data_IF_097626777808
#
_entry.id   IF_097626777808
#
_cell.length_a   1.000
_cell.length_b   1.000
_cell.length_c   1.000
_cell.angle_alpha   90.00
_cell.angle_beta   90.00
_cell.angle_gamma   90.00
#
_symmetry.space_group_name_H-M   'P 1'
#
loop_
_entity.id
_entity.type
_entity.pdbx_description
1 polymer ?
#
# COMPACT_ATOMS: atom_id res chain seq x y z
N UNK A 1 -18.60 21.37 -6.01
CA UNK A 1 -17.70 21.58 -7.15
C UNK A 1 -18.69 21.03 -8.03
N UNK A 2 -18.26 21.37 -9.41
CA UNK A 2 -18.80 20.78 -10.95
C UNK A 2 -18.71 19.14 -10.48
N UNK A 3 -17.59 18.67 -10.67
CA UNK A 3 -17.30 17.03 -10.49
C UNK A 3 -18.74 16.57 -9.95
N UNK A 4 -19.06 16.84 -8.16
CA UNK A 4 -19.70 16.51 -7.92
C UNK A 4 -21.16 16.49 -8.40
N UNK A 5 -21.45 17.57 -9.14
CA UNK A 5 -22.59 17.52 -9.76
C UNK A 5 -22.96 16.73 -11.03
N UNK A 6 -21.55 16.53 -11.54
CA UNK A 6 -21.49 15.30 -12.72
C UNK A 6 -21.66 14.15 -12.35
N UNK A 7 -20.83 13.87 -11.04
CA UNK A 7 -21.45 12.28 -10.71
C UNK A 7 -22.46 12.09 -10.73
N UNK A 8 -23.44 12.95 -9.75
CA UNK A 8 -24.79 12.85 -9.20
C UNK A 8 -25.23 12.72 -10.48
N UNK A 9 -25.03 13.47 -11.78
CA UNK A 9 -25.84 13.74 -12.98
C UNK A 9 -25.23 12.30 -13.74
N UNK A 10 -24.54 11.68 -13.48
CA UNK A 10 -24.48 10.27 -14.29
C UNK A 10 -25.07 9.24 -13.86
N UNK A 11 -25.26 9.00 -12.11
CA UNK A 11 -26.29 8.35 -11.23
C UNK A 11 -27.28 8.19 -11.59
N UNK A 12 -28.09 9.77 -11.45
CA UNK A 12 -29.26 9.54 -11.94
C UNK A 12 -29.72 9.55 -13.15
N UNK A 13 -29.16 9.43 -14.09
CA UNK A 13 -29.57 8.85 -15.82
C UNK A 13 -28.96 7.07 -15.95
N UNK A 14 -28.94 6.78 -14.87
CA UNK A 14 -28.87 5.32 -14.81
C UNK A 14 -27.39 4.87 -15.71
N UNK A 15 -26.37 5.83 -16.01
CA UNK A 15 -25.15 5.15 -17.19
C UNK A 15 -24.45 4.53 -15.89
N UNK A 16 -24.17 5.02 -14.89
CA UNK A 16 -23.51 4.10 -13.39
C UNK A 16 -24.05 4.05 -12.30
N UNK A 17 -24.39 2.57 -11.81
CA UNK A 17 -25.00 1.98 -10.67
C UNK A 17 -24.14 2.87 -9.55
N UNK A 18 -22.68 2.74 -9.32
CA UNK A 18 -21.82 3.19 -8.19
C UNK A 18 -20.86 4.29 -8.82
N UNK A 19 -20.17 4.72 -7.96
CA UNK A 19 -18.81 5.53 -8.22
C UNK A 19 -18.20 5.66 -7.02
N UNK A 20 -16.76 5.84 -7.06
CA UNK A 20 -16.14 5.38 -6.20
C UNK A 20 -14.49 6.96 -6.35
N UNK A 21 -13.80 6.20 -5.77
CA UNK A 21 -12.23 7.37 -5.80
C UNK A 21 -11.13 6.74 -5.99
N UNK A 22 -10.30 7.19 -6.53
CA UNK A 22 -8.60 6.70 -6.09
C UNK A 22 -8.04 7.64 -5.72
N UNK A 23 -7.06 7.41 -4.77
CA UNK A 23 -6.34 8.65 -4.23
C UNK A 23 -4.52 8.33 -3.50
N UNK A 24 -3.75 8.27 -4.21
CA UNK A 24 -2.50 8.61 -3.77
C UNK A 24 -2.27 9.99 -2.74
N UNK A 25 -3.27 10.48 -2.30
CA UNK A 25 -3.26 11.90 -1.49
C UNK A 25 -2.91 11.65 0.06
N UNK A 26 -2.86 12.69 0.69
CA UNK A 26 -2.46 12.54 2.27
C UNK A 26 -3.50 11.71 2.98
N UNK A 27 -3.31 11.46 3.96
CA UNK A 27 -4.16 10.93 5.11
C UNK A 27 -5.55 11.33 5.43
N UNK A 28 -5.25 12.58 5.37
CA UNK A 28 -6.65 13.44 6.03
C UNK A 28 -7.17 13.70 4.44
N UNK A 29 -6.75 14.00 3.33
CA UNK A 29 -7.39 13.93 2.06
C UNK A 29 -8.13 13.20 1.97
N UNK A 30 -7.56 11.62 2.15
CA UNK A 30 -8.38 10.34 1.73
C UNK A 30 -9.52 10.32 3.06
N UNK A 31 -9.26 10.36 4.13
CA UNK A 31 -10.04 10.35 5.22
C UNK A 31 -11.33 11.35 4.95
N UNK A 32 -11.15 12.64 4.43
CA UNK A 32 -12.36 13.37 3.79
C UNK A 32 -12.65 12.93 2.86
N UNK A 33 -12.60 12.51 2.08
CA UNK A 33 -12.97 11.65 1.19
C UNK A 33 -14.13 10.46 1.52
N UNK A 34 -13.65 9.51 2.50
CA UNK A 34 -14.12 9.11 2.57
C UNK A 34 -15.33 9.53 3.40
N UNK A 35 -15.46 10.16 4.25
CA UNK A 35 -16.23 10.87 5.22
C UNK A 35 -17.76 12.32 4.50
N UNK A 36 -17.13 12.19 3.39
CA UNK A 36 -17.99 13.14 2.22
C UNK A 36 -19.70 12.03 1.65
N UNK A 37 -19.53 11.02 2.33
CA UNK A 37 -20.64 10.14 1.46
C UNK A 37 -20.99 10.20 0.37
N UNK A 38 -20.08 10.71 -0.58
CA UNK A 38 -20.65 10.69 -2.00
C UNK A 38 -20.14 9.10 -2.36
N UNK A 39 -19.66 8.75 -2.37
CA UNK A 39 -18.86 6.76 -3.22
C UNK A 39 -19.18 6.25 -2.45
N UNK A 40 -19.49 5.40 -3.26
CA UNK A 40 -19.49 3.85 -2.99
C UNK A 40 -18.68 2.80 -2.61
N UNK A 41 -17.60 3.38 -3.39
CA UNK A 41 -16.01 2.45 -2.84
C UNK A 41 -14.97 3.40 -2.87
N UNK A 42 -13.74 2.81 -2.61
CA UNK A 42 -12.76 3.40 -2.90
C UNK A 42 -11.36 2.25 -3.47
N UNK A 43 -10.47 3.03 -4.09
CA UNK A 43 -8.80 2.18 -4.21
C UNK A 43 -8.33 2.45 -3.89
N UNK A 44 -7.39 1.90 -3.01
CA UNK A 44 -6.28 3.09 -1.84
C UNK A 44 -5.50 1.60 -2.04
N UNK A 45 -4.10 2.21 -1.95
CA UNK A 45 -2.74 1.26 -1.90
C UNK A 45 -2.69 0.92 -0.85
N UNK A 46 -2.76 -0.26 -0.57
CA UNK A 46 -2.69 -1.55 0.53
C UNK A 46 -1.78 -2.83 0.72
N UNK A 47 -0.81 -2.59 1.54
CA UNK A 47 0.24 -3.49 1.58
C UNK A 47 0.56 -4.33 2.68
N UNK A 48 1.07 -4.89 2.58
CA UNK A 48 1.52 -5.98 3.94
C UNK A 48 2.53 -5.51 4.78
N UNK A 49 3.68 -4.83 3.93
CA UNK A 49 4.81 -3.92 4.52
C UNK A 49 4.93 -2.78 4.83
N UNK A 50 3.64 -2.18 4.16
CA UNK A 50 3.20 -0.73 4.28
C UNK A 50 1.95 -0.61 4.82
N UNK A 51 1.60 -0.79 6.46
CA UNK A 51 -0.08 -0.71 6.68
C UNK A 51 -0.59 1.00 6.92
N UNK A 52 0.40 1.54 6.87
CA UNK A 52 -0.14 3.27 7.00
C UNK A 52 -1.19 3.56 6.86
N UNK A 53 -1.85 3.39 5.59
CA UNK A 53 -3.79 3.38 4.98
C UNK A 53 -4.95 2.16 5.52
N UNK A 54 -4.13 1.29 6.28
CA UNK A 54 -4.84 0.30 7.10
C UNK A 54 -6.68 1.06 7.56
N UNK A 55 -6.18 2.12 8.51
CA UNK A 55 -7.42 2.44 9.36
C UNK A 55 -8.00 3.25 7.91
N UNK A 56 -7.58 3.55 7.24
CA UNK A 56 -8.87 4.33 5.87
C UNK A 56 -9.42 3.23 5.76
N UNK A 57 -8.84 2.38 5.11
CA UNK A 57 -9.88 1.30 4.72
C UNK A 57 -10.65 0.75 5.81
N UNK A 58 -10.53 0.61 6.90
CA UNK A 58 -11.37 0.12 8.01
C UNK A 58 -12.45 1.50 8.24
N UNK A 59 -12.07 2.21 8.04
CA UNK A 59 -12.99 3.45 7.97
C UNK A 59 -13.85 3.45 6.75
N UNK A 60 -13.39 3.24 5.80
CA UNK A 60 -14.22 3.08 4.60
C UNK A 60 -15.45 2.12 4.68
N UNK A 61 -14.72 1.04 5.05
CA UNK A 61 -15.44 -0.50 5.28
C UNK A 61 -16.63 -0.20 6.18
N UNK A 62 -16.29 0.47 7.36
CA UNK A 62 -17.44 0.92 8.60
C UNK A 62 -18.48 2.30 8.17
N UNK A 63 -18.26 2.48 6.55
CA UNK A 63 -19.22 3.19 6.07
C UNK A 63 -19.50 2.71 5.13
N UNK A 64 -19.77 1.58 4.99
CA UNK A 64 -20.12 0.17 4.34
C UNK A 64 -19.78 0.60 1.94
N UNK A 65 -18.64 1.26 2.91
CA UNK A 65 -18.02 1.32 1.08
C UNK A 65 -17.07 0.12 0.67
N UNK A 66 -17.13 -0.14 -0.39
CA UNK A 66 -15.94 -0.96 -1.30
C UNK A 66 -14.91 -0.67 -1.12
N UNK A 67 -14.03 -1.79 -0.73
CA UNK A 67 -12.57 -1.31 -0.66
C UNK A 67 -11.91 -2.19 -1.55
N UNK A 68 -11.22 -1.35 -2.62
CA UNK A 68 -10.33 -2.45 -3.50
C UNK A 68 -8.76 -2.45 -3.00
N UNK A 69 -8.25 -2.72 -3.19
CA UNK A 69 -6.56 -2.81 -2.96
C UNK A 69 -5.76 -2.93 -3.80
N UNK A 70 -5.30 -1.87 -3.63
CA UNK A 70 -3.99 -1.77 -5.24
C UNK A 70 -2.85 -1.93 -4.58
N UNK A 71 -1.97 -2.20 -5.66
CA UNK A 71 -0.95 -3.22 -5.60
C UNK A 71 -0.63 -4.28 -3.77
N UNK A 72 -1.79 -5.16 -4.30
CA UNK A 72 -1.55 -5.78 -2.62
C UNK A 72 -0.18 -6.85 -2.45
N UNK A 73 0.22 -6.82 -3.71
CA UNK A 73 2.01 -7.46 -3.52
C UNK A 73 2.98 -6.98 -3.50
N UNK A 74 2.53 -5.70 -2.40
CA UNK A 74 3.29 -4.26 -2.37
C UNK A 74 3.70 -3.57 -3.96
N UNK A 75 4.35 -2.63 -3.31
CA UNK A 75 4.07 -1.14 -4.79
C UNK A 75 5.04 -1.83 -5.83
N UNK A 76 5.15 -1.73 -6.89
CA UNK A 76 5.71 -2.47 -7.76
C UNK A 76 6.13 -4.17 -8.00
N UNK A 77 4.77 -5.06 -7.56
CA UNK A 77 5.13 -6.34 -7.77
C UNK A 77 6.25 -7.18 -6.86
N UNK A 78 6.54 -6.46 -5.43
CA UNK A 78 7.47 -7.05 -4.76
C UNK A 78 8.00 -8.24 -4.12
N UNK A 79 6.66 -8.93 -3.66
CA UNK A 79 6.61 -9.87 -3.12
C UNK A 79 6.36 -11.31 -4.12
N UNK A 80 6.26 -10.92 -5.26
CA UNK A 80 6.48 -11.88 -6.47
C UNK A 80 7.78 -12.67 -6.53
N UNK A 81 8.80 -11.92 -5.86
CA UNK A 81 10.18 -11.85 -5.98
C UNK A 81 10.67 -11.64 -4.48
N UNK A 82 10.79 -12.09 -3.57
CA UNK A 82 10.79 -11.61 -2.13
C UNK A 82 11.98 -12.05 -1.72
N UNK A 83 12.56 -11.51 -0.96
CA UNK A 83 14.11 -11.54 -0.29
C UNK A 83 14.26 -12.78 0.44
N UNK A 84 15.24 -13.98 0.73
CA UNK A 84 15.25 -14.74 1.92
C UNK A 84 15.19 -14.97 3.03
N UNK A 85 15.69 -13.67 3.35
CA UNK A 85 15.15 -13.24 4.81
C UNK A 85 13.34 -13.24 4.90
N UNK A 86 13.03 -12.55 4.33
CA UNK A 86 11.32 -12.19 4.09
C UNK A 86 10.34 -14.31 3.90
N UNK A 87 10.84 -14.56 2.51
CA UNK A 87 10.93 -15.79 2.66
C UNK A 87 11.05 -16.36 3.84
N UNK A 88 12.15 -16.81 4.70
CA UNK A 88 12.70 -17.35 6.13
C UNK A 88 11.22 -16.57 7.25
N UNK A 89 11.38 -15.44 7.46
CA UNK A 89 10.44 -14.48 8.41
C UNK A 89 8.88 -15.29 7.52
N UNK A 90 8.15 -15.59 6.90
CA UNK A 90 7.03 -16.17 6.54
C UNK A 90 6.48 -17.52 6.15
N UNK A 91 7.80 -18.18 6.63
CA UNK A 91 7.25 -19.58 6.90
C UNK A 91 6.43 -20.23 7.57
N UNK A 92 5.64 -21.15 7.29
CA UNK A 92 5.63 -21.66 6.25
C UNK A 92 4.95 -21.19 4.62
N UNK A 93 4.66 -19.95 5.50
CA UNK A 93 3.64 -19.23 3.93
C UNK A 93 4.71 -18.60 3.11
N UNK A 94 4.32 -18.86 1.85
CA UNK A 94 4.56 -17.10 0.74
C UNK A 94 4.74 -15.99 1.32
N UNK A 95 5.36 -15.34 1.15
CA UNK A 95 5.29 -13.70 1.41
C UNK A 95 4.15 -13.02 1.01
N UNK A 96 3.72 -13.47 -0.47
CA UNK A 96 2.49 -13.14 -1.24
C UNK A 96 1.60 -13.66 -1.02
N UNK A 97 1.13 -15.38 -0.66
CA UNK A 97 0.12 -15.55 -0.14
C UNK A 97 -0.52 -15.21 0.77
N UNK A 98 0.32 -14.43 1.98
CA UNK A 98 0.03 -14.08 3.07
C UNK A 98 -0.05 -12.64 2.79
N UNK A 99 0.02 -11.66 2.28
CA UNK A 99 0.26 -10.09 2.01
C UNK A 99 -1.77 -9.98 1.74
N UNK A 100 -1.70 -11.53 1.04
CA UNK A 100 -3.05 -11.32 0.02
C UNK A 100 -4.08 -11.98 0.97
N UNK A 101 -3.83 -12.82 2.11
CA UNK A 101 -4.15 -13.71 3.36
C UNK A 101 -4.50 -12.19 4.28
N UNK A 102 -3.70 -11.85 4.33
CA UNK A 102 -3.25 -10.57 5.41
C UNK A 102 -4.62 -9.26 5.38
N UNK A 103 -4.97 -9.02 3.51
CA UNK A 103 -5.79 -8.32 3.44
C UNK A 103 -7.13 -8.50 3.40
N UNK A 104 -7.08 -9.59 3.21
CA UNK A 104 -8.85 -10.24 3.06
C UNK A 104 -9.03 -10.30 4.48
N UNK A 105 -8.31 -11.06 5.55
CA UNK A 105 -8.48 -11.03 7.17
C UNK A 105 -8.97 -9.50 7.59
N UNK A 106 -8.52 -8.44 6.90
CA UNK A 106 -9.18 -7.10 7.28
C UNK A 106 -10.23 -6.54 6.97
N UNK A 107 -11.15 -7.17 5.97
CA UNK A 107 -12.69 -7.24 5.09
C UNK A 107 -12.01 -6.28 3.89
N UNK A 108 -10.51 -6.59 3.50
CA UNK A 108 -11.01 -5.84 2.17
C UNK A 108 -11.32 -6.46 1.02
N UNK A 109 -12.47 -5.55 0.26
CA UNK A 109 -13.14 -6.05 -0.58
C UNK A 109 -13.32 -6.75 -1.60
N UNK A 110 -11.94 -6.70 -2.27
CA UNK A 110 -11.12 -7.14 -3.48
C UNK A 110 -10.11 -6.72 -3.43
N UNK A 111 -9.28 -7.53 -4.42
CA UNK A 111 -7.71 -6.88 -4.72
C UNK A 111 -7.20 -7.33 -6.04
N UNK A 112 -6.62 -6.20 -6.07
CA UNK A 112 -6.19 -6.04 -7.82
C UNK A 112 -4.74 -7.71 -7.85
N UNK A 113 -4.59 -7.77 -9.02
CA UNK A 113 -3.89 -9.15 -9.20
C UNK A 113 -3.40 -7.96 -10.36
N UNK A 114 -1.68 -8.51 -10.08
CA UNK A 114 -0.74 -8.54 -11.35
C UNK A 114 -0.22 -9.67 -12.06
N UNK A 115 -0.76 -10.06 -13.17
CA UNK A 115 -0.59 -11.57 -13.32
C UNK A 115 0.45 -11.65 -15.01
N UNK A 116 1.20 -11.45 -15.51
CA UNK A 116 2.46 -12.07 -16.61
C UNK A 116 2.19 -13.17 -17.10
N UNK A 117 1.92 -14.07 -16.47
CA UNK A 117 1.41 -15.57 -16.76
C UNK A 117 0.26 -16.29 -16.27
N UNK A 118 -0.48 -17.79 -16.35
CA UNK A 118 -1.16 -18.18 -16.24
C UNK A 118 -1.30 -19.07 -14.40
N UNK A 119 -0.13 -19.04 -14.55
CA UNK A 119 0.38 -19.64 -12.76
C UNK A 119 0.42 -18.12 -11.82
N UNK A 120 0.29 -17.24 -12.51
CA UNK A 120 0.30 -16.31 -11.46
C UNK A 120 -1.35 -16.50 -10.93
N UNK A 121 -1.65 -16.86 -11.41
CA UNK A 121 -3.40 -16.76 -10.49
C UNK A 121 -3.71 -18.18 -9.82
N UNK A 122 -3.04 -18.73 -9.61
CA UNK A 122 -2.69 -19.94 -8.60
C UNK A 122 -3.20 -19.86 -7.39
N UNK A 123 -2.50 -18.41 -6.69
CA UNK A 123 -2.72 -17.99 -5.41
C UNK A 123 -3.96 -17.38 -5.26
N UNK A 124 -4.33 -16.43 -6.21
CA UNK A 124 -6.02 -16.14 -6.29
C UNK A 124 -6.93 -17.59 -6.41
N UNK A 125 -6.90 -18.52 -7.29
CA UNK A 125 -7.43 -19.89 -6.72
C UNK A 125 -7.50 -20.12 -5.49
N UNK A 126 -6.52 -20.41 -4.97
CA UNK A 126 -6.22 -21.11 -3.64
C UNK A 126 -7.05 -19.97 -2.57
N UNK A 127 -6.97 -18.68 -2.54
CA UNK A 127 -7.59 -18.13 -2.00
C UNK A 127 -9.43 -17.29 -2.20
N UNK A 128 -9.45 -17.87 -3.11
CA UNK A 128 -10.84 -17.55 -3.41
C UNK A 128 -12.19 -18.05 -2.92
N UNK A 129 -12.06 -19.31 -2.29
CA UNK A 129 -12.75 -19.92 -0.97
C UNK A 129 -12.16 -20.07 0.57
N UNK A 130 -11.15 -19.48 0.68
CA UNK A 130 -10.23 -19.15 1.84
C UNK A 130 -10.94 -18.35 2.84
N UNK A 131 -11.49 -18.82 4.00
CA UNK A 131 -11.79 -17.81 5.26
C UNK A 131 -11.41 -16.82 5.32
N UNK A 132 -12.01 -15.71 6.05
CA UNK A 132 -11.34 -13.75 6.25
C UNK A 132 -10.68 -14.22 7.57
N UNK A 133 -10.66 -15.76 8.22
CA UNK A 133 -10.12 -15.43 9.60
C UNK A 133 -8.67 -16.09 9.40
N UNK A 134 -7.70 -15.42 9.86
CA UNK A 134 -6.41 -15.75 9.91
C UNK A 134 -6.14 -17.06 10.91
N UNK A 135 -5.29 -18.20 10.85
CA UNK A 135 -4.66 -19.19 11.30
C UNK A 135 -4.19 -18.33 12.83
N UNK A 136 -3.54 -19.03 13.79
CA UNK A 136 -2.56 -19.16 14.46
C UNK A 136 -1.11 -19.15 14.00
N UNK A 137 -1.53 -19.77 12.56
CA UNK A 137 0.30 -20.10 12.76
C UNK A 137 0.88 -18.82 11.08
N UNK A 138 -0.34 -18.47 10.31
CA UNK A 138 -0.50 -17.26 9.59
C UNK A 138 -0.04 -15.87 10.71
N UNK A 139 -1.16 -15.69 11.51
CA UNK A 139 -0.51 -14.55 12.59
C UNK A 139 0.67 -14.82 13.18
N UNK A 140 1.50 -15.86 13.56
CA UNK A 140 2.68 -15.81 13.51
C UNK A 140 3.07 -15.19 12.65
N UNK A 141 3.64 -15.69 11.63
CA UNK A 141 4.24 -15.54 10.39
C UNK A 141 3.86 -13.83 9.86
N UNK A 142 3.00 -13.60 10.44
CA UNK A 142 3.05 -11.63 10.17
C UNK A 142 3.19 -10.90 11.30
N UNK A 143 3.58 -11.47 12.30
CA UNK A 143 4.22 -11.28 13.37
C UNK A 143 6.11 -11.12 13.16
N UNK A 144 6.35 -12.74 12.91
CA UNK A 144 7.58 -12.76 12.51
C UNK A 144 8.07 -11.48 11.25
N UNK A 145 7.80 -11.08 10.37
CA UNK A 145 7.99 -10.20 9.22
C UNK A 145 7.54 -8.78 9.86
N UNK A 146 6.45 -8.59 11.13
CA UNK A 146 7.00 -7.23 11.85
C UNK A 146 8.09 -7.19 12.53
N UNK A 147 8.64 -8.20 13.39
CA UNK A 147 9.68 -8.26 14.55
C UNK A 147 10.45 -7.89 13.26
N UNK A 148 11.04 -8.66 12.25
CA UNK A 148 11.99 -8.46 11.28
C UNK A 148 12.43 -6.86 11.16
N UNK A 149 11.15 -6.01 10.62
CA UNK A 149 11.31 -5.13 10.40
C UNK A 149 11.71 -3.77 11.35
N UNK A 150 11.37 -4.09 12.80
CA UNK A 150 11.53 -3.80 14.11
C UNK A 150 12.88 -3.99 14.41
N UNK A 151 13.61 -4.90 14.34
CA UNK A 151 14.47 -5.28 15.16
C UNK A 151 15.84 -4.70 14.34
N UNK A 152 15.53 -4.63 12.94
CA UNK A 152 16.77 -4.03 11.85
C UNK A 152 16.21 -2.43 11.84
N UNK A 153 15.44 -1.85 12.01
CA UNK A 153 14.96 0.04 11.62
C UNK A 153 15.24 0.26 12.79
N UNK A 154 14.86 -0.23 14.21
CA UNK A 154 14.50 0.39 15.64
C UNK A 154 13.46 1.81 15.23
N UNK A 155 13.94 2.22 16.24
CA UNK A 155 13.72 3.97 16.03
C UNK A 155 13.80 4.62 14.95
N UNK A 156 14.29 3.70 13.96
CA UNK A 156 14.51 5.13 12.52
C UNK A 156 13.65 4.43 11.59
N UNK A 157 12.62 3.32 11.95
CA UNK A 157 11.48 2.81 11.15
C UNK A 157 11.04 3.77 10.81
N UNK A 158 10.32 4.29 9.26
CA UNK A 158 9.50 5.36 8.64
C UNK A 158 8.06 4.96 9.08
N UNK A 159 6.89 5.43 9.52
CA UNK A 159 6.08 4.78 10.14
C UNK A 159 4.99 5.77 8.51
N UNK A 160 5.45 6.51 7.83
CA UNK A 160 4.69 6.60 6.88
C UNK A 160 3.62 8.24 7.19
N UNK A 161 3.86 8.72 8.33
CA UNK A 161 2.95 9.78 9.13
C UNK A 161 3.05 11.37 8.29
N UNK A 162 4.07 11.31 7.28
CA UNK A 162 4.64 12.46 6.63
C UNK A 162 4.82 14.02 7.12
N UNK A 163 4.66 13.66 8.72
CA UNK A 163 5.59 14.62 9.49
C UNK A 163 6.44 15.71 9.21
N UNK A 164 7.24 14.82 8.27
CA UNK A 164 8.36 15.98 7.65
C UNK A 164 8.21 16.70 6.59
N UNK A 165 7.12 16.73 5.58
CA UNK A 165 6.12 17.32 4.93
C UNK A 165 5.79 18.83 5.58
N UNK A 166 5.65 19.81 4.53
CA UNK A 166 6.46 20.29 3.57
C UNK A 166 7.94 20.00 3.72
N UNK A 167 8.69 19.85 2.67
CA UNK A 167 9.99 20.00 2.71
C UNK A 167 10.32 20.74 1.66
N UNK A 168 11.09 22.17 2.33
CA UNK A 168 11.65 22.77 1.27
C UNK A 168 12.04 23.29 0.26
N UNK A 169 12.73 21.57 -0.04
CA UNK A 169 13.64 21.68 -1.21
C UNK A 169 12.41 20.49 -2.23
N UNK A 170 11.28 19.87 -1.48
CA UNK A 170 9.84 19.62 -2.53
C UNK A 170 10.90 17.96 -2.48
N UNK A 171 11.50 16.94 -1.76
CA UNK A 171 12.09 15.90 -1.57
C UNK A 171 10.84 15.05 -1.23
N UNK A 172 10.34 14.33 -1.74
CA UNK A 172 9.27 13.27 -1.38
C UNK A 172 9.86 12.25 -0.09
N UNK A 173 10.40 12.67 0.77
CA UNK A 173 11.01 12.06 2.30
C UNK A 173 10.36 11.13 2.38
N UNK A 174 8.98 10.89 2.69
CA UNK A 174 8.29 9.53 3.17
C UNK A 174 8.43 8.61 1.98
N UNK A 175 8.73 8.91 0.88
CA UNK A 175 8.97 7.67 -0.08
C UNK A 175 10.43 6.90 -0.08
N UNK A 176 11.43 8.03 -0.10
CA UNK A 176 12.37 7.69 0.45
C UNK A 176 12.94 6.73 1.35
N UNK A 177 12.41 7.17 2.82
CA UNK A 177 12.13 6.62 3.81
C UNK A 177 11.89 4.91 3.63
N UNK A 178 10.40 4.94 2.98
CA UNK A 178 10.11 3.56 2.40
C UNK A 178 10.79 2.74 2.04
N UNK A 179 11.55 3.75 1.03
CA UNK A 179 12.70 2.76 0.19
C UNK A 179 13.54 2.32 1.18
N UNK A 180 14.20 2.81 2.20
CA UNK A 180 14.93 2.27 3.19
C UNK A 180 14.44 1.12 3.90
N UNK A 181 13.26 1.26 4.06
CA UNK A 181 12.76 0.12 5.08
C UNK A 181 12.83 -0.98 4.66
N UNK A 182 12.29 -1.01 2.99
CA UNK A 182 12.18 -1.90 2.43
C UNK A 182 13.92 -2.69 2.65
N UNK A 183 15.01 -1.72 1.80
CA UNK A 183 15.96 -2.35 1.75
C UNK A 183 16.74 -2.96 2.79
N UNK A 184 16.33 -1.94 4.40
CA UNK A 184 17.04 -2.17 5.58
C UNK A 184 16.62 -3.27 6.07
N UNK A 185 15.01 -3.01 6.32
CA UNK A 185 13.97 -4.23 7.07
C UNK A 185 13.47 -5.40 6.27
N UNK A 186 13.78 -5.52 5.43
CA UNK A 186 13.20 -6.77 4.32
C UNK A 186 14.45 -7.05 3.59
N UNK A 187 15.31 -6.53 3.42
CA UNK A 187 16.74 -7.66 2.58
C UNK A 187 16.55 -6.58 1.26
N UNK A 188 15.65 -5.69 0.50
CA UNK A 188 15.42 -5.73 -0.65
C UNK A 188 16.30 -4.77 -1.35
N UNK A 189 17.40 -4.85 -0.99
CA UNK A 189 18.44 -3.59 -1.24
C UNK A 189 18.12 -3.28 -2.86
N UNK A 190 18.28 -4.28 -3.57
CA UNK A 190 18.46 -4.14 -5.22
C UNK A 190 17.27 -3.27 -6.15
N UNK A 191 16.04 -3.43 -5.45
CA UNK A 191 15.33 -3.17 -5.75
C UNK A 191 14.67 -1.56 -5.47
N UNK A 192 14.94 -1.77 -3.70
CA UNK A 192 14.86 -0.50 -3.37
C UNK A 192 16.08 0.86 -4.17
N UNK A 193 17.31 0.14 -4.92
CA UNK A 193 18.04 1.19 -5.64
C UNK A 193 17.63 1.14 -6.68
N UNK A 194 16.89 0.19 -7.45
CA UNK A 194 16.14 0.41 -8.60
C UNK A 194 14.80 1.85 -8.42
N UNK A 195 14.35 1.22 -7.24
CA UNK A 195 13.26 2.54 -7.54
C UNK A 195 13.73 3.79 -7.46
N UNK A 196 15.02 4.21 -6.34
CA UNK A 196 15.47 5.34 -6.05
C UNK A 196 15.81 5.73 -6.97
N UNK A 197 16.33 4.97 -7.96
CA UNK A 197 17.28 5.95 -9.32
C UNK A 197 16.16 6.25 -10.44
N UNK A 198 14.54 5.94 -10.22
CA UNK A 198 13.64 6.24 -11.13
C UNK A 198 13.26 7.92 -10.41
N UNK A 199 13.52 8.31 -9.15
CA UNK A 199 13.15 9.50 -8.68
C UNK A 199 14.08 10.40 -9.53
N UNK A 200 13.50 11.69 -10.07
CA UNK A 200 13.81 12.94 -11.09
C UNK A 200 14.34 12.23 -12.53
N UNK A 201 13.79 10.97 -12.94
CA UNK A 201 13.67 10.24 -14.07
C UNK A 201 13.08 9.56 -15.13
N UNK A 202 12.21 9.42 -14.33
CA UNK A 202 10.82 8.63 -14.40
C UNK A 202 9.73 9.52 -14.96
N UNK A 203 10.15 10.56 -15.51
CA UNK A 203 8.68 11.69 -15.72
C UNK A 203 7.65 11.56 -14.39
N UNK A 204 6.12 12.02 -15.19
CA UNK A 204 6.02 13.13 -14.71
C UNK A 204 5.06 11.88 -13.35
N UNK A 205 4.80 10.45 -13.57
CA UNK A 205 4.36 10.13 -12.55
C UNK A 205 5.40 9.68 -11.08
N UNK A 206 6.97 9.97 -11.19
CA UNK A 206 7.52 9.88 -10.13
C UNK A 206 7.74 11.76 -9.52
N UNK A 207 8.63 11.34 -8.45
CA UNK A 207 8.85 12.69 -7.81
C UNK A 207 9.83 13.09 -8.66
N UNK A 208 10.27 14.76 -8.42
CA UNK A 208 11.28 15.17 -9.47
C UNK A 208 12.76 14.89 -9.01
N UNK A 209 12.84 15.13 -7.47
CA UNK A 209 13.79 15.25 -6.31
C UNK A 209 14.18 14.68 -5.48
N UNK A 210 15.16 13.88 -6.02
CA UNK A 210 16.00 12.66 -4.77
C UNK A 210 16.46 13.17 -3.55
N UNK A 211 17.36 12.64 -2.70
CA UNK A 211 18.14 13.28 -1.50
C UNK A 211 18.74 14.22 -1.85
N UNK A 212 19.72 14.09 -3.02
CA UNK A 212 20.57 14.51 -3.32
C UNK A 212 20.29 16.51 -3.02
N UNK A 213 19.40 16.26 -3.52
CA UNK A 213 18.35 18.15 -3.30
C UNK A 213 18.59 18.60 -1.77
N UNK A 214 19.04 17.92 -0.65
CA UNK A 214 18.61 18.21 0.62
C UNK A 214 19.29 18.96 0.91
N UNK A 215 18.93 20.53 1.45
CA UNK A 215 19.97 21.82 2.20
C UNK A 215 19.70 21.39 3.42
N UNK A 216 20.24 20.22 4.07
CA UNK A 216 20.21 20.44 5.56
C UNK A 216 19.79 21.06 6.59
N UNK A 217 18.06 21.47 6.19
CA UNK A 217 17.60 22.52 7.04
C UNK A 217 17.25 22.11 7.94
N UNK A 218 17.21 20.78 8.93
CA UNK A 218 17.04 19.62 9.84
C UNK A 218 15.13 19.59 10.33
N UNK A 219 14.50 20.35 9.13
CA UNK A 219 12.83 19.90 9.59
C UNK A 219 12.35 18.72 9.64
N UNK A 220 13.26 17.99 9.28
CA UNK A 220 12.61 16.67 9.05
C UNK A 220 13.02 15.05 10.10
#
# INVERSE_FOLDING_TARGET
GEGNKFLKWVIKKGLVDQIGFSSHGSYSLIKKSIQCEVFDFCNLHLHLLDQSKINLAQLALKKNMGVLAISPADKGGRLYSPSDILIKASEPYHPLELAYRFLLSKGITTLSLGATKYKDFDIAKKLVNSTHHLTKQEINALENIKKLANDKLKSTKCEQCRSCLPCPSEIPIPEILRLRNISIGYGQLEFAKERYNLIGRAGHWWEEKNASFCLECNEC
#
